data_IF_542749008626
#
_entry.id   IF_542749008626
#
_cell.length_a   1.000
_cell.length_b   1.000
_cell.length_c   1.000
_cell.angle_alpha   90.00
_cell.angle_beta   90.00
_cell.angle_gamma   90.00
#
_symmetry.space_group_name_H-M   'P 1'
#
loop_
_entity.id
_entity.type
_entity.pdbx_description
1 polymer ?
#
# COMPACT_ATOMS: atom_id res chain seq x y z
N UNK A 1 -31.12 19.00 17.11
CA UNK A 1 -30.80 18.45 15.50
C UNK A 1 -29.38 18.81 15.79
N UNK A 2 -28.63 19.99 16.08
CA UNK A 2 -27.48 20.12 16.09
C UNK A 2 -26.44 19.23 16.29
N UNK A 3 -26.67 18.75 17.78
CA UNK A 3 -26.09 17.68 18.77
C UNK A 3 -25.58 16.29 18.00
N UNK A 4 -26.87 16.10 17.44
CA UNK A 4 -26.92 15.00 16.38
C UNK A 4 -26.12 14.89 15.08
N UNK A 5 -25.69 15.94 14.48
CA UNK A 5 -25.40 16.04 13.61
C UNK A 5 -23.54 16.31 13.60
N UNK A 6 -23.42 16.78 14.83
CA UNK A 6 -21.87 16.62 15.09
C UNK A 6 -21.40 15.30 15.26
N UNK A 7 -22.37 14.76 16.13
CA UNK A 7 -22.05 13.06 16.36
C UNK A 7 -21.70 12.33 15.60
N UNK A 8 -22.27 12.53 14.86
CA UNK A 8 -22.28 11.88 13.22
C UNK A 8 -20.81 12.07 12.04
N UNK A 9 -20.61 13.28 12.33
CA UNK A 9 -19.22 13.87 11.64
C UNK A 9 -17.85 13.15 12.16
N UNK A 10 -17.95 13.48 13.94
CA UNK A 10 -16.69 12.67 14.71
C UNK A 10 -16.45 11.36 14.66
N UNK A 11 -17.39 10.87 14.35
CA UNK A 11 -17.96 9.16 14.74
C UNK A 11 -17.47 8.99 13.41
N UNK A 12 -17.69 9.44 11.82
CA UNK A 12 -17.51 9.04 10.61
C UNK A 12 -15.26 9.45 10.57
N UNK A 13 -15.25 10.08 11.12
CA UNK A 13 -13.79 10.68 11.09
C UNK A 13 -13.28 9.64 11.89
N UNK A 14 -13.51 9.27 13.49
CA UNK A 14 -12.79 8.55 14.04
C UNK A 14 -12.73 6.96 13.35
N UNK A 15 -13.80 6.65 12.66
CA UNK A 15 -13.93 5.83 11.77
C UNK A 15 -13.15 4.89 10.56
N UNK A 16 -12.94 6.33 10.35
CA UNK A 16 -11.96 6.41 9.03
C UNK A 16 -10.54 6.27 9.39
N UNK A 17 -10.09 7.32 10.36
CA UNK A 17 -8.62 7.03 11.05
C UNK A 17 -8.50 5.82 11.38
N UNK A 18 -9.34 4.88 11.99
CA UNK A 18 -9.32 3.92 12.86
C UNK A 18 -9.03 2.74 11.24
N UNK A 19 -10.09 3.06 10.39
CA UNK A 19 -9.49 1.96 9.12
C UNK A 19 -8.36 2.45 8.48
N UNK A 20 -7.73 3.62 8.43
CA UNK A 20 -6.01 4.28 8.02
C UNK A 20 -5.43 3.17 9.10
N UNK A 21 -5.36 3.16 9.98
CA UNK A 21 -4.32 2.50 11.26
C UNK A 21 -4.39 1.18 11.00
N UNK A 22 -5.84 0.21 10.50
CA UNK A 22 -5.76 -1.11 10.59
C UNK A 22 -5.18 -1.55 8.77
N UNK A 23 -5.38 -0.84 7.49
CA UNK A 23 -4.68 -0.88 6.26
C UNK A 23 -3.28 -1.41 6.93
N UNK A 24 -2.71 0.09 7.27
CA UNK A 24 -1.38 0.23 7.68
C UNK A 24 -0.65 -0.76 8.18
N UNK A 25 -1.40 -1.34 9.40
CA UNK A 25 -1.32 -2.37 10.24
C UNK A 25 -0.67 -3.83 9.70
N UNK A 26 -2.13 -3.71 8.58
CA UNK A 26 -2.04 -5.15 7.55
C UNK A 26 -1.30 -5.02 6.58
N UNK A 27 -0.87 -4.04 5.79
CA UNK A 27 0.11 -4.45 4.74
C UNK A 27 1.70 -4.17 5.77
N UNK A 28 1.87 -4.02 6.99
CA UNK A 28 2.94 -4.40 7.78
C UNK A 28 2.93 -5.89 8.04
N UNK A 29 1.93 -6.41 8.18
CA UNK A 29 1.69 -8.14 8.78
C UNK A 29 2.15 -8.48 7.19
N UNK A 30 1.60 -8.28 6.23
CA UNK A 30 2.19 -9.29 4.85
C UNK A 30 3.37 -8.58 4.73
N UNK A 31 3.96 -7.15 4.92
CA UNK A 31 5.45 -7.37 4.66
C UNK A 31 6.72 -8.17 5.81
N UNK A 32 5.71 -8.17 6.89
CA UNK A 32 6.65 -9.58 7.95
C UNK A 32 6.66 -10.95 7.20
N UNK A 33 5.66 -10.81 6.79
CA UNK A 33 5.35 -12.32 6.76
C UNK A 33 6.12 -12.74 5.58
N UNK A 34 6.04 -11.88 4.27
CA UNK A 34 7.04 -11.58 3.03
C UNK A 34 8.41 -11.75 3.42
N UNK A 35 8.73 -10.97 4.50
CA UNK A 35 10.04 -11.07 4.91
C UNK A 35 10.26 -12.21 5.48
N UNK A 36 9.57 -12.74 6.07
CA UNK A 36 9.60 -14.31 7.26
C UNK A 36 10.31 -15.41 6.24
N UNK A 37 9.02 -15.28 4.82
CA UNK A 37 9.09 -16.22 3.68
C UNK A 37 10.23 -15.89 3.37
N UNK A 38 11.17 -15.08 2.62
CA UNK A 38 12.55 -14.77 2.26
C UNK A 38 13.45 -15.49 2.83
N UNK A 39 13.58 -15.55 3.79
CA UNK A 39 14.86 -15.77 4.97
C UNK A 39 14.41 -16.87 5.62
N UNK A 40 13.47 -17.99 5.66
CA UNK A 40 13.37 -19.15 5.89
C UNK A 40 12.94 -20.31 4.49
N UNK A 41 12.75 -20.02 3.22
CA UNK A 41 12.45 -20.36 2.38
C UNK A 41 13.42 -20.18 1.34
N UNK A 42 13.73 -21.55 0.09
CA UNK A 42 14.43 -20.78 -0.84
C UNK A 42 13.84 -20.57 -1.85
N UNK A 43 12.03 -20.83 -1.86
CA UNK A 43 11.27 -20.19 -3.35
C UNK A 43 10.63 -19.29 -1.92
N UNK A 44 11.35 -18.41 -0.98
CA UNK A 44 10.94 -17.50 -0.60
C UNK A 44 10.13 -15.75 -0.79
N UNK A 45 10.87 -16.10 -2.08
CA UNK A 45 10.19 -14.81 -2.98
C UNK A 45 8.93 -15.08 -3.59
N UNK A 46 8.58 -16.50 -3.81
CA UNK A 46 7.25 -16.37 -4.66
C UNK A 46 6.64 -16.68 -3.02
N UNK A 47 6.35 -17.39 -2.22
CA UNK A 47 6.13 -17.80 -1.05
C UNK A 47 5.36 -16.66 -0.48
N UNK A 48 6.47 -15.58 -0.32
CA UNK A 48 6.29 -13.98 0.19
C UNK A 48 5.20 -13.11 -0.63
N UNK A 49 5.35 -13.25 -1.85
CA UNK A 49 4.42 -12.18 -2.59
C UNK A 49 3.02 -13.00 -2.77
N UNK A 50 2.77 -14.33 -2.63
CA UNK A 50 1.36 -15.18 -2.20
C UNK A 50 0.95 -14.13 -1.22
N UNK A 51 1.81 -15.02 0.37
CA UNK A 51 1.25 -14.42 1.79
C UNK A 51 1.25 -12.43 1.63
N UNK A 52 1.74 -11.36 0.91
CA UNK A 52 1.30 -10.58 0.97
C UNK A 52 0.10 -10.23 0.18
N UNK A 53 -0.11 -10.64 -1.00
CA UNK A 53 -1.33 -10.59 -1.72
C UNK A 53 -2.75 -10.93 -0.73
N UNK A 54 -2.57 -11.72 0.30
CA UNK A 54 -3.61 -11.84 1.25
C UNK A 54 -3.94 -10.41 1.95
N UNK A 55 -2.79 -9.74 2.33
CA UNK A 55 -3.27 -8.38 2.74
C UNK A 55 -4.22 -7.13 2.32
N UNK A 56 -3.62 -7.30 0.95
CA UNK A 56 -4.99 -6.66 -0.12
C UNK A 56 -6.02 -7.32 0.02
N UNK A 57 -6.23 -8.21 -0.14
CA UNK A 57 -7.59 -9.13 0.01
C UNK A 57 -8.15 -8.60 0.87
N UNK A 58 -7.95 -8.83 2.60
CA UNK A 58 -8.41 -8.70 3.30
C UNK A 58 -8.90 -7.41 3.34
N UNK A 59 -7.34 -6.25 2.94
CA UNK A 59 -8.16 -4.86 3.20
C UNK A 59 -9.07 -4.33 2.04
N UNK A 60 -9.20 -4.59 1.41
CA UNK A 60 -10.48 -4.48 0.20
C UNK A 60 -11.52 -5.35 0.50
N UNK A 61 -11.55 -6.54 1.30
CA UNK A 61 -12.88 -6.64 1.55
C UNK A 61 -13.52 -6.58 2.89
N UNK A 62 -12.92 -5.93 3.50
CA UNK A 62 -13.14 -5.10 5.16
C UNK A 62 -13.27 -3.18 4.68
N UNK A 63 -13.31 -3.41 3.67
CA UNK A 63 -13.21 -1.78 2.86
C UNK A 63 -12.29 -0.66 3.88
N UNK A 64 -11.28 -1.31 4.33
CA UNK A 64 -10.41 -0.55 5.07
C UNK A 64 -9.42 0.64 4.04
N UNK A 65 -9.30 2.01 4.49
CA UNK A 65 -8.62 2.66 3.85
C UNK A 65 -6.71 2.93 3.81
N UNK A 66 -6.57 2.23 2.54
CA UNK A 66 -5.46 2.32 2.38
C UNK A 66 -5.19 3.35 1.61
N UNK A 67 -3.72 4.27 1.51
CA UNK A 67 -3.21 5.60 0.82
C UNK A 67 -3.41 5.35 -1.12
N UNK A 68 -2.63 4.02 -0.95
CA UNK A 68 -2.76 3.83 -2.63
C UNK A 68 -4.02 3.31 -2.82
N UNK A 69 -4.69 2.30 -2.62
CA UNK A 69 -6.01 2.38 -2.72
C UNK A 69 -7.01 3.61 -2.65
N UNK A 70 -6.91 4.53 -2.41
CA UNK A 70 -7.52 5.67 -2.68
C UNK A 70 -7.24 6.19 -3.81
N UNK A 71 -6.04 5.82 -4.85
CA UNK A 71 -5.82 7.14 -5.29
C UNK A 71 -6.23 6.52 -6.66
N UNK A 72 -6.68 5.65 -7.06
CA UNK A 72 -7.32 5.33 -8.41
C UNK A 72 -8.77 5.88 -7.73
N UNK A 73 -9.10 6.03 -6.86
CA UNK A 73 -10.83 7.43 -6.49
C UNK A 73 -10.46 8.61 -6.92
N UNK A 74 -9.49 8.56 -6.92
CA UNK A 74 -9.25 10.52 -7.13
C UNK A 74 -9.61 11.06 -8.46
N UNK A 75 -9.78 10.53 -9.44
CA UNK A 75 -10.39 11.13 -10.41
C UNK A 75 -12.17 10.82 -10.71
N UNK A 76 -13.11 10.11 -9.55
CA UNK A 76 -14.03 9.97 -9.11
C UNK A 76 -14.65 10.69 -8.16
N UNK A 77 -13.72 11.32 -7.25
CA UNK A 77 -14.06 11.63 -6.02
C UNK A 77 -14.02 13.45 -5.80
N UNK A 78 -15.01 13.64 -5.32
CA UNK A 78 -14.88 15.69 -5.12
C UNK A 78 -14.16 15.93 -4.57
N UNK A 79 -13.34 17.39 -4.83
CA UNK A 79 -12.33 17.65 -4.27
C UNK A 79 -12.02 18.24 -3.01
N UNK A 80 -13.36 18.17 -2.18
CA UNK A 80 -13.35 18.64 -1.25
C UNK A 80 -13.29 17.57 0.12
N UNK A 81 -13.11 16.03 -0.66
CA UNK A 81 -12.44 14.81 -0.04
C UNK A 81 -11.03 14.51 0.04
N UNK A 82 -10.69 15.28 -0.81
CA UNK A 82 -9.39 15.39 -1.17
C UNK A 82 -7.84 15.38 0.63
N UNK A 83 -8.63 15.97 1.42
CA UNK A 83 -7.96 15.80 2.78
C UNK A 83 -7.77 14.16 3.89
N UNK A 84 -8.59 13.70 2.93
CA UNK A 84 -8.70 12.25 3.18
C UNK A 84 -7.13 11.66 3.10
N UNK A 85 -6.68 11.88 1.50
CA UNK A 85 -5.89 11.35 1.48
C UNK A 85 -4.38 11.55 2.32
N UNK A 86 -3.68 13.11 2.83
CA UNK A 86 -2.98 13.08 3.88
C UNK A 86 -2.69 12.16 5.20
N UNK A 87 -4.03 12.48 5.40
CA UNK A 87 -4.74 11.81 7.19
C UNK A 87 -4.59 9.94 6.76
N UNK A 88 -5.25 9.40 5.48
CA UNK A 88 -4.95 8.20 4.91
C UNK A 88 -3.13 8.07 5.11
N UNK A 89 -2.47 8.47 4.70
CA UNK A 89 -1.19 8.17 4.84
C UNK A 89 -0.81 8.14 5.87
N UNK A 90 -0.82 9.19 6.61
CA UNK A 90 -0.24 9.46 8.24
C UNK A 90 -0.70 8.37 8.97
N UNK A 91 -1.70 7.94 8.68
CA UNK A 91 -2.94 6.86 9.78
C UNK A 91 -2.03 5.57 9.16
N UNK A 92 -1.54 4.83 8.05
CA UNK A 92 -1.52 4.22 7.26
C UNK A 92 0.33 4.02 8.24
N UNK A 93 1.13 5.33 8.27
CA UNK A 93 2.39 5.33 8.52
C UNK A 93 2.44 4.89 10.21
N UNK A 94 1.44 5.54 10.91
CA UNK A 94 0.98 4.82 12.51
C UNK A 94 0.75 3.46 12.62
N UNK A 95 -0.01 2.71 11.64
CA UNK A 95 -0.17 1.32 11.77
C UNK A 95 0.86 0.96 11.30
N UNK A 96 1.59 0.86 10.60
CA UNK A 96 2.89 0.59 10.15
C UNK A 96 3.84 0.69 11.48
N UNK A 97 3.63 1.41 11.84
CA UNK A 97 4.83 1.68 13.06
C UNK A 97 4.64 0.80 14.36
N UNK A 98 3.41 0.82 14.12
CA UNK A 98 2.82 -0.11 15.95
C UNK A 98 3.05 -1.65 15.71
N UNK A 99 2.74 -2.12 13.97
CA UNK A 99 2.73 -3.64 13.96
C UNK A 99 4.87 -3.88 13.84
N UNK A 100 5.56 -2.49 13.57
CA UNK A 100 7.21 -3.09 13.75
C UNK A 100 7.28 -2.90 14.78
N UNK A 101 6.64 -2.16 15.74
CA UNK A 101 6.93 -2.62 17.54
C UNK A 101 6.62 -3.89 17.57
N UNK A 102 5.18 -4.48 17.48
CA UNK A 102 4.70 -5.71 18.01
C UNK A 102 5.99 -6.68 17.24
N UNK A 103 6.40 -6.73 16.25
CA UNK A 103 7.34 -7.69 15.38
C UNK A 103 9.12 -7.56 16.05
N UNK A 104 9.24 -6.79 16.74
CA UNK A 104 10.28 -6.06 17.07
C UNK A 104 10.63 -7.01 18.47
N UNK A 105 9.55 -7.55 19.30
CA UNK A 105 9.46 -8.63 20.23
C UNK A 105 9.30 -10.00 19.84
N UNK A 106 9.20 -10.47 18.41
CA UNK A 106 8.64 -11.75 18.28
C UNK A 106 9.74 -12.61 18.14
N UNK A 107 9.73 -13.68 18.28
CA UNK A 107 10.82 -14.89 17.69
C UNK A 107 11.46 -14.46 16.74
N UNK A 108 11.49 -14.31 15.73
CA UNK A 108 12.04 -13.99 14.19
C UNK A 108 12.34 -12.94 14.20
N UNK A 109 12.38 -11.55 15.53
CA UNK A 109 12.62 -10.46 15.05
C UNK A 109 13.51 -9.84 14.35
N UNK A 110 15.30 -10.42 14.93
CA UNK A 110 16.22 -9.87 14.52
C UNK A 110 16.39 -10.43 12.95
N UNK A 111 15.66 -11.43 12.25
CA UNK A 111 15.68 -11.99 11.23
C UNK A 111 15.28 -11.00 10.44
N UNK A 112 14.00 -10.55 10.80
CA UNK A 112 12.98 -9.84 9.64
C UNK A 112 13.51 -8.34 9.70
N UNK A 113 13.86 -7.71 10.96
CA UNK A 113 14.33 -6.62 10.81
C UNK A 113 15.73 -6.57 9.86
N UNK A 114 17.00 -7.41 10.01
CA UNK A 114 17.71 -7.65 9.01
C UNK A 114 17.37 -7.58 7.61
N UNK A 115 16.50 -9.01 7.18
CA UNK A 115 16.34 -9.04 5.87
C UNK A 115 15.42 -7.66 5.38
N UNK A 116 14.46 -6.91 6.11
CA UNK A 116 13.97 -5.51 6.00
C UNK A 116 14.86 -4.35 5.49
N UNK A 117 15.84 -4.34 6.36
CA UNK A 117 16.98 -3.29 6.51
C UNK A 117 17.92 -3.48 5.15
N UNK A 118 18.56 -4.81 5.38
CA UNK A 118 19.05 -5.55 3.80
C UNK A 118 18.11 -4.58 2.80
N UNK A 119 16.92 -5.21 2.62
CA UNK A 119 16.41 -4.78 1.07
C UNK A 119 16.16 -3.35 0.79
N UNK A 120 15.83 -2.63 1.82
CA UNK A 120 15.50 -0.99 1.92
C UNK A 120 17.26 -0.38 1.45
N UNK A 121 17.80 -0.75 2.32
CA UNK A 121 19.32 -0.49 2.04
C UNK A 121 19.93 -0.81 0.61
N UNK A 122 20.24 -2.01 0.01
CA UNK A 122 20.23 -2.18 -1.27
C UNK A 122 19.59 -1.41 -2.38
N UNK A 123 18.42 -1.22 -2.29
CA UNK A 123 18.04 0.16 -3.23
C UNK A 123 18.44 1.28 -3.05
N UNK A 124 18.82 1.60 -1.45
CA UNK A 124 19.29 3.17 -1.14
C UNK A 124 20.66 3.36 -1.59
N UNK A 125 21.50 2.22 -1.93
CA UNK A 125 23.08 2.12 -2.71
C UNK A 125 22.90 2.09 -4.19
N UNK A 126 21.74 2.16 -4.60
CA UNK A 126 21.75 1.95 -6.13
C UNK A 126 22.09 3.61 -6.64
N UNK A 127 22.88 4.38 -7.61
CA UNK A 127 23.37 5.57 -8.36
C UNK A 127 22.35 6.17 -8.39
N UNK A 128 21.41 5.15 -9.04
CA UNK A 128 19.91 6.02 -9.91
C UNK A 128 18.95 6.06 -9.05
N UNK A 129 19.42 5.66 -7.34
CA UNK A 129 17.97 5.17 -6.65
C UNK A 129 16.97 6.26 -6.63
N UNK A 130 16.80 7.80 -6.84
CA UNK A 130 15.35 8.44 -7.38
C UNK A 130 14.97 8.19 -8.95
N UNK A 131 15.33 7.93 -9.70
CA UNK A 131 14.82 7.08 -10.66
C UNK A 131 14.09 5.72 -10.42
N UNK A 132 14.69 5.33 -10.39
CA UNK A 132 14.67 3.72 -9.79
C UNK A 132 13.04 3.66 -8.56
N UNK A 133 12.95 4.34 -7.61
CA UNK A 133 12.18 4.42 -6.81
C UNK A 133 11.08 5.33 -7.54
N UNK A 134 11.14 5.99 -8.49
CA UNK A 134 10.45 6.86 -8.96
C UNK A 134 9.32 5.58 -9.80
N UNK A 135 10.11 5.35 -10.59
CA UNK A 135 9.80 4.15 -11.98
C UNK A 135 9.13 3.20 -11.02
N UNK A 136 9.93 1.91 -10.06
CA UNK A 136 9.53 1.18 -9.60
C UNK A 136 7.96 1.57 -8.69
N UNK A 137 7.95 2.85 -7.86
CA UNK A 137 6.40 3.30 -7.75
C UNK A 137 5.59 3.70 -8.53
N UNK A 138 5.63 3.85 -10.06
CA UNK A 138 4.60 4.08 -11.06
C UNK A 138 4.17 2.59 -11.28
N UNK A 139 5.14 1.70 -11.76
CA UNK A 139 4.78 0.46 -12.13
C UNK A 139 3.85 -0.56 -10.63
N UNK A 140 4.46 0.11 -9.39
CA UNK A 140 3.61 -0.46 -8.48
C UNK A 140 1.94 0.06 -8.47
N UNK A 141 1.84 1.38 -8.71
CA UNK A 141 0.84 1.76 -8.79
C UNK A 141 0.04 1.34 -9.60
N UNK A 142 0.15 1.51 -10.82
CA UNK A 142 -0.56 0.74 -12.14
C UNK A 142 -0.98 -0.77 -11.36
N UNK A 143 -0.42 -1.70 -11.20
CA UNK A 143 -0.93 -2.63 -10.52
C UNK A 143 -1.72 -2.74 -9.27
N UNK A 144 -1.99 -1.63 -8.50
CA UNK A 144 -2.45 -1.48 -7.08
C UNK A 144 -3.90 -1.41 -8.26
N UNK A 145 -3.89 -0.48 -8.87
CA UNK A 145 -4.92 0.09 -9.66
C UNK A 145 -5.93 -0.89 -10.14
N UNK A 146 -4.66 -1.84 -10.91
CA UNK A 146 -5.75 -2.99 -11.60
C UNK A 146 -6.47 -4.09 -10.13
N UNK A 147 -5.93 -4.05 -9.47
CA UNK A 147 -5.99 -4.64 -7.71
C UNK A 147 -7.55 -4.13 -7.37
N UNK A 148 -7.66 -2.97 -7.01
CA UNK A 148 -8.78 -2.05 -6.58
C UNK A 148 -9.97 -1.68 -7.56
N UNK A 149 -9.76 -2.31 -9.01
CA UNK A 149 -10.71 -1.94 -9.91
C UNK A 149 -10.96 -3.01 -10.26
N UNK A 150 -10.54 -4.43 -10.03
CA UNK A 150 -11.02 -5.69 -10.34
C UNK A 150 -12.01 -5.92 -9.21
N UNK A 151 -12.22 -5.16 -7.90
CA UNK A 151 -13.57 -5.88 -7.19
C UNK A 151 -14.32 -4.43 -7.55
N UNK A 152 -14.44 -3.44 -8.27
CA UNK A 152 -15.17 -2.35 -8.64
C UNK A 152 -16.27 -2.95 -10.14
N UNK A 153 -15.00 -2.91 -10.94
CA UNK A 153 -15.57 -3.87 -12.13
C UNK A 153 -16.56 -4.83 -12.46
N UNK A 154 -16.26 -5.87 -11.13
CA UNK A 154 -16.82 -7.39 -11.19
C UNK A 154 -17.79 -7.36 -10.66
N UNK A 155 -19.08 -7.53 -11.78
CA UNK A 155 -20.18 -7.94 -11.53
C UNK A 155 -20.97 -8.97 -11.06
N UNK A 156 -19.53 -9.93 -10.70
CA UNK A 156 -19.62 -11.07 -10.15
C UNK A 156 -18.92 -11.17 -8.90
N UNK A 157 -19.43 -11.58 -7.59
CA UNK A 157 -19.08 -12.21 -6.71
C UNK A 157 -18.28 -13.53 -6.66
N UNK A 158 -16.85 -13.57 -7.05
CA UNK A 158 -16.73 -15.11 -6.93
C UNK A 158 -14.85 -14.96 -7.37
N UNK A 159 -14.50 -16.29 -7.41
CA UNK A 159 -13.21 -16.62 -7.95
C UNK A 159 -12.42 -15.57 -8.78
N UNK A 160 -12.95 -14.82 -9.97
CA UNK A 160 -12.26 -14.17 -10.63
C UNK A 160 -12.01 -12.98 -10.09
N UNK A 161 -12.74 -12.57 -9.22
CA UNK A 161 -13.06 -11.16 -8.74
C UNK A 161 -11.35 -11.53 -7.79
N UNK A 162 -11.93 -12.27 -7.12
CA UNK A 162 -10.54 -12.47 -5.88
C UNK A 162 -9.18 -12.60 -6.73
N UNK A 163 -9.14 -13.59 -7.81
CA UNK A 163 -7.86 -13.13 -8.60
C UNK A 163 -7.21 -12.36 -9.49
N UNK A 164 -8.26 -11.49 -9.54
CA UNK A 164 -7.63 -10.26 -10.12
C UNK A 164 -7.77 -9.14 -9.14
N UNK A 165 -7.61 -8.99 -7.67
CA UNK A 165 -7.47 -8.52 -6.58
C UNK A 165 -5.74 -8.99 -6.22
N UNK A 166 -5.30 -10.70 -6.39
CA UNK A 166 -4.54 -11.27 -5.91
C UNK A 166 -3.65 -11.10 -7.14
N UNK A 167 -3.56 -11.14 -8.04
CA UNK A 167 -2.36 -11.43 -9.07
C UNK A 167 -1.55 -10.01 -9.52
N UNK A 168 -2.32 -8.57 -9.26
CA UNK A 168 -1.74 -7.62 -9.83
C UNK A 168 -0.30 -7.17 -8.16
N UNK A 169 -0.62 -8.14 -7.32
CA UNK A 169 -0.20 -7.60 -5.87
C UNK A 169 1.05 -8.72 -5.95
N UNK A 170 0.87 -10.46 -6.28
CA UNK A 170 1.41 -10.94 -6.31
C UNK A 170 2.54 -10.20 -7.25
N UNK A 171 2.45 -9.97 -8.56
CA UNK A 171 3.58 -9.18 -9.71
C UNK A 171 4.36 -8.50 -8.90
N UNK A 172 3.77 -7.21 -8.33
CA UNK A 172 4.63 -6.14 -8.01
C UNK A 172 5.41 -6.80 -6.72
N UNK A 173 5.34 -7.44 -5.99
CA UNK A 173 5.85 -8.23 -4.70
C UNK A 173 7.20 -8.96 -5.08
N UNK A 174 6.73 -9.79 -6.01
CA UNK A 174 7.91 -10.71 -6.67
C UNK A 174 8.47 -9.85 -7.85
N UNK A 175 8.27 -8.48 -8.31
CA UNK A 175 9.50 -7.87 -9.31
C UNK A 175 9.95 -6.58 -7.97
N UNK A 176 9.24 -6.71 -6.87
CA UNK A 176 10.30 -5.73 -6.03
C UNK A 176 10.36 -4.55 -6.31
N UNK A 177 8.53 -4.22 -7.05
CA UNK A 177 7.98 -2.75 -7.12
C UNK A 177 8.24 -1.73 -5.63
N UNK A 178 8.15 -0.61 -5.77
CA UNK A 178 7.74 -0.33 -4.43
C UNK A 178 6.62 -0.06 -4.74
N UNK A 179 6.10 -0.14 -3.31
CA UNK A 179 4.60 0.36 -2.07
C UNK A 179 5.36 0.98 -1.29
N UNK A 180 4.59 2.20 -1.64
CA UNK A 180 4.59 3.43 -0.46
C UNK A 180 4.48 3.12 1.12
N UNK A 181 3.25 2.48 1.43
CA UNK A 181 3.47 1.48 2.69
C UNK A 181 4.27 0.94 3.25
N UNK A 182 4.11 -0.09 2.06
CA UNK A 182 5.57 -1.53 2.60
C UNK A 182 6.97 -0.85 2.99
N UNK A 183 7.23 -0.04 1.93
CA UNK A 183 8.42 0.81 2.34
C UNK A 183 8.31 1.56 3.68
N UNK A 184 7.43 1.80 4.34
CA UNK A 184 7.41 2.44 5.68
C UNK A 184 7.87 1.39 6.36
N UNK A 185 7.45 0.42 6.47
CA UNK A 185 7.88 -0.98 7.54
C UNK A 185 9.25 -1.38 7.01
N UNK A 186 10.13 -1.52 6.01
CA UNK A 186 11.25 -1.36 5.94
C UNK A 186 11.90 -0.58 5.96
N UNK A 187 11.80 0.84 5.92
CA UNK A 187 12.56 1.96 6.71
C UNK A 187 12.48 1.77 8.32
N UNK A 188 11.40 1.30 8.89
CA UNK A 188 11.17 1.31 10.27
C UNK A 188 12.27 0.34 10.66
N UNK A 189 12.87 -1.11 9.58
CA UNK A 189 14.05 -1.97 9.94
C UNK A 189 15.30 -1.49 9.82
N UNK A 190 15.24 -0.05 8.76
CA UNK A 190 16.70 0.42 8.35
C UNK A 190 16.97 1.15 9.79
N UNK A 191 16.33 2.20 10.41
CA UNK A 191 16.21 2.59 11.74
C UNK A 191 17.09 3.79 11.67
N UNK A 192 16.81 4.07 10.02
CA UNK A 192 17.65 5.58 9.93
C UNK A 192 17.17 6.16 9.44
N UNK A 193 16.94 7.93 10.24
CA UNK A 193 16.47 9.01 9.16
C UNK A 193 17.42 9.92 8.54
N UNK A 194 17.50 9.91 7.07
CA UNK A 194 18.32 10.69 6.23
C UNK A 194 18.02 11.60 5.32
N UNK A 195 18.23 12.28 4.54
CA UNK A 195 17.67 13.00 3.22
C UNK A 195 17.35 11.90 2.20
N UNK A 196 18.11 10.59 2.22
CA UNK A 196 18.07 9.75 1.45
C UNK A 196 16.75 9.00 1.32
N UNK A 197 16.56 8.48 2.80
CA UNK A 197 15.37 7.90 3.15
C UNK A 197 14.00 8.86 2.71
N UNK A 198 14.05 10.00 3.21
CA UNK A 198 13.03 10.80 2.88
C UNK A 198 12.67 11.00 1.16
N UNK A 199 13.60 11.43 0.67
CA UNK A 199 13.67 11.52 -0.70
C UNK A 199 13.34 10.26 -1.29
N UNK A 200 13.53 9.06 -0.74
CA UNK A 200 13.12 7.66 -1.62
C UNK A 200 11.74 7.74 -1.36
N UNK A 201 11.15 7.84 0.15
CA UNK A 201 9.96 7.74 0.01
C UNK A 201 8.85 8.74 -0.04
N UNK A 202 9.48 10.01 -0.25
CA UNK A 202 8.51 10.94 -1.32
C UNK A 202 8.20 10.62 -2.96
N UNK A 203 9.69 10.15 -3.45
CA UNK A 203 9.12 10.01 -5.05
C UNK A 203 9.01 8.27 -5.15
N UNK A 204 8.80 7.15 -4.29
CA UNK A 204 7.75 6.24 -4.30
C UNK A 204 6.33 6.67 -3.97
N UNK A 205 6.10 7.82 -2.65
CA UNK A 205 4.32 8.05 -3.18
C UNK A 205 4.47 8.83 -4.25
N UNK A 206 5.22 9.54 -4.74
CA UNK A 206 4.81 10.01 -6.06
C UNK A 206 4.56 9.21 -7.50
N UNK A 207 5.42 8.23 -7.45
CA UNK A 207 5.37 7.02 -8.39
C UNK A 207 3.77 6.61 -8.31
N UNK A 208 3.49 5.93 -6.91
CA UNK A 208 2.24 5.42 -6.74
C UNK A 208 0.75 5.93 -7.24
N UNK A 209 1.12 7.85 -6.53
CA UNK A 209 0.19 8.53 -7.50
C UNK A 209 0.13 8.38 -9.05
N UNK A 210 1.15 8.48 -9.33
CA UNK A 210 1.21 9.05 -10.75
C UNK A 210 0.51 7.42 -11.24
N UNK A 211 0.64 6.60 -11.26
CA UNK A 211 0.66 5.19 -11.92
C UNK A 211 -0.57 4.94 -11.44
N UNK A 212 -0.98 4.96 -10.30
CA UNK A 212 -2.57 4.46 -9.63
C UNK A 212 -3.77 6.04 -9.90
N UNK A 213 -3.11 7.04 -11.00
CA UNK A 213 -4.40 7.49 -11.84
C UNK A 213 -4.45 7.36 -12.92
N UNK A 214 -3.21 6.44 -13.69
CA UNK A 214 -3.23 6.41 -15.38
C UNK A 214 -4.76 5.47 -16.02
N UNK A 215 -4.88 4.53 -15.52
CA UNK A 215 -6.00 4.00 -15.81
C UNK A 215 -7.15 4.59 -15.24
N UNK A 216 -7.67 4.80 -14.65
CA UNK A 216 -8.75 5.82 -13.89
C UNK A 216 -8.84 6.53 -14.82
N UNK A 217 -8.50 7.39 -15.10
CA UNK A 217 -8.31 8.85 -16.11
C UNK A 217 -9.15 8.19 -17.34
N UNK A 218 -8.01 7.40 -17.87
CA UNK A 218 -8.36 6.42 -19.98
C UNK A 218 -9.66 6.46 -19.55
N UNK A 219 -10.38 5.25 -18.03
CA UNK A 219 -11.59 4.69 -18.33
C UNK A 219 -12.57 5.86 -18.00
N UNK A 220 -12.48 7.29 -17.36
CA UNK A 220 -13.41 8.33 -17.22
C UNK A 220 -13.59 8.95 -18.49
N UNK A 221 -12.82 9.19 -19.36
CA UNK A 221 -12.76 9.77 -20.96
C UNK A 221 -13.46 8.86 -21.67
N UNK A 222 -13.40 7.83 -21.48
CA UNK A 222 -14.50 6.73 -22.14
C UNK A 222 -15.64 6.58 -22.19
N UNK A 223 -15.64 6.79 -20.62
CA UNK A 223 -17.67 7.22 -20.38
C UNK A 223 -18.01 8.42 -20.55
N UNK A 224 -16.74 9.44 -20.82
CA UNK A 224 -17.42 10.89 -21.01
C UNK A 224 -17.24 11.11 -22.97
N UNK A 225 -17.39 10.14 -23.46
CA UNK A 225 -17.71 10.36 -25.13
C UNK A 225 -18.81 9.68 -25.46
N UNK A 226 -19.62 10.69 -25.93
CA UNK A 226 -20.86 10.32 -26.48
C UNK A 226 -21.09 9.34 -27.81
N UNK A 227 -21.58 8.55 -27.58
CA UNK A 227 -22.15 7.39 -28.36
C UNK A 227 -23.14 8.18 -29.45
#
# INVERSE_FOLDING_TARGET
>A
MIQKFNRGIIYDFIHFLLMTLLSGAMIAICATSSLTASVLSQDGRIVGSLLFSLGMFVILAFEMKLFTGLIPKIPHTSPKSYWQLPVCLLGNLIGVFIVYLLVSQTYYADKIITAGSTLIGNKLSLDNWALSSLSSGILCGVLITLSVLSVDHSHKKGLSANVGVMFPIIVFVFCGFDHSIANMFYFYCLGEISWKVIGYISLTVLGNIIGGIILPLVLKLRDNDPV
#
